data_IF_321688072287
#
_entry.id   IF_321688072287
#
_cell.length_a   1.000
_cell.length_b   1.000
_cell.length_c   1.000
_cell.angle_alpha   90.00
_cell.angle_beta   90.00
_cell.angle_gamma   90.00
#
_symmetry.space_group_name_H-M   'P 1'
#
loop_
_entity.id
_entity.type
_entity.pdbx_description
1 polymer ?
#
# COMPACT_ATOMS: atom_id res chain seq x y z
N UNK A 1 -16.17 -38.45 -38.59
CA UNK A 1 -14.61 -38.04 -37.97
C UNK A 1 -14.04 -37.35 -37.35
N UNK A 2 -13.66 -37.28 -36.68
CA UNK A 2 -13.04 -35.17 -36.41
C UNK A 2 -11.67 -35.71 -36.82
N UNK A 3 -11.69 -34.50 -37.73
CA UNK A 3 -10.46 -34.18 -38.39
C UNK A 3 -8.77 -34.28 -37.27
N UNK A 4 -8.39 -35.28 -37.98
CA UNK A 4 -6.40 -35.48 -36.83
C UNK A 4 -6.25 -34.10 -37.32
N UNK A 5 -5.77 -33.41 -37.99
CA UNK A 5 -5.90 -32.16 -38.24
C UNK A 5 -5.63 -30.84 -37.36
N UNK A 6 -7.28 -30.97 -36.68
CA UNK A 6 -7.77 -30.36 -35.80
C UNK A 6 -7.18 -30.52 -34.40
N UNK A 7 -7.03 -31.75 -34.27
CA UNK A 7 -6.22 -32.32 -32.72
C UNK A 7 -4.85 -31.78 -32.88
N UNK A 8 -4.10 -31.98 -34.09
CA UNK A 8 -2.44 -31.96 -33.81
C UNK A 8 -2.79 -30.01 -33.88
N UNK A 9 -3.64 -29.12 -34.78
CA UNK A 9 -3.51 -28.08 -34.22
C UNK A 9 -3.92 -27.34 -32.82
N UNK A 10 -4.96 -27.81 -31.95
CA UNK A 10 -5.22 -27.99 -30.51
C UNK A 10 -3.72 -27.85 -29.73
N UNK A 11 -3.10 -29.00 -30.22
CA UNK A 11 -1.81 -29.53 -29.24
C UNK A 11 -0.61 -28.30 -30.00
N UNK A 12 -0.71 -27.94 -31.11
CA UNK A 12 0.21 -27.21 -30.97
C UNK A 12 0.24 -25.66 -30.74
N UNK A 13 -1.20 -24.99 -30.50
CA UNK A 13 -1.07 -24.39 -29.47
C UNK A 13 -1.10 -24.06 -28.24
N UNK A 14 -1.52 -25.11 -28.14
CA UNK A 14 -1.13 -25.40 -26.01
C UNK A 14 0.08 -25.45 -25.94
N UNK A 15 0.77 -25.87 -26.60
CA UNK A 15 2.32 -25.95 -26.66
C UNK A 15 3.28 -24.55 -26.92
N UNK A 16 2.49 -23.52 -27.70
CA UNK A 16 2.69 -22.28 -27.79
C UNK A 16 2.67 -21.46 -26.39
N UNK A 17 1.27 -22.04 -26.21
CA UNK A 17 1.34 -21.15 -24.58
C UNK A 17 2.14 -21.20 -23.19
N UNK A 18 2.15 -22.96 -23.47
CA UNK A 18 3.49 -23.63 -22.11
C UNK A 18 5.03 -22.52 -22.42
N UNK A 19 5.00 -22.06 -23.51
CA UNK A 19 6.30 -22.06 -24.10
C UNK A 19 6.43 -20.32 -23.86
N UNK A 20 5.43 -19.63 -23.65
CA UNK A 20 5.15 -18.30 -22.87
C UNK A 20 5.21 -18.17 -21.40
N UNK A 21 6.18 -18.74 -20.60
CA UNK A 21 6.09 -18.86 -19.34
C UNK A 21 6.51 -17.51 -19.23
N UNK A 22 6.31 -16.08 -18.73
CA UNK A 22 7.13 -15.34 -18.37
C UNK A 22 8.12 -16.09 -17.25
N UNK A 23 9.27 -15.59 -17.52
CA UNK A 23 10.21 -15.47 -16.69
C UNK A 23 10.08 -15.50 -15.21
N UNK A 24 9.99 -16.02 -14.37
CA UNK A 24 9.96 -15.64 -12.72
C UNK A 24 11.35 -15.03 -12.23
N UNK A 25 11.04 -13.79 -12.72
CA UNK A 25 12.09 -12.91 -11.97
C UNK A 25 11.74 -12.97 -10.51
N UNK A 26 13.34 -13.67 -10.17
CA UNK A 26 13.51 -13.93 -8.87
C UNK A 26 13.42 -12.53 -8.06
N UNK A 27 12.11 -12.57 -6.88
CA UNK A 27 11.81 -11.58 -5.72
C UNK A 27 13.16 -11.31 -5.16
N UNK A 28 13.57 -10.21 -5.00
CA UNK A 28 14.41 -9.88 -4.38
C UNK A 28 13.98 -9.34 -3.40
N UNK A 29 14.88 -10.95 -2.26
CA UNK A 29 13.93 -11.46 -1.25
C UNK A 29 14.64 -10.88 -0.03
N UNK A 30 16.04 -9.60 -0.30
CA UNK A 30 16.43 -9.05 0.47
C UNK A 30 15.97 -8.02 1.42
N UNK A 31 15.70 -8.11 3.05
CA UNK A 31 14.48 -7.36 3.87
C UNK A 31 15.53 -6.11 3.90
N UNK A 32 15.19 -5.09 3.16
CA UNK A 32 15.95 -3.78 2.77
C UNK A 32 15.20 -3.64 4.36
N UNK A 33 15.87 -3.17 5.94
CA UNK A 33 15.37 -2.16 6.44
C UNK A 33 15.69 -0.78 5.94
N UNK A 34 14.61 -0.07 5.87
CA UNK A 34 14.81 1.25 5.68
C UNK A 34 15.53 2.00 7.19
N UNK A 35 16.12 3.59 6.94
CA UNK A 35 16.09 4.39 7.99
C UNK A 35 14.93 4.81 8.47
N UNK A 36 14.47 5.00 9.50
CA UNK A 36 13.35 5.68 9.76
C UNK A 36 13.24 7.49 9.83
N UNK A 37 12.03 7.71 8.99
CA UNK A 37 11.53 9.26 8.97
C UNK A 37 11.28 9.74 10.43
N UNK A 38 12.01 10.86 10.78
CA UNK A 38 12.15 11.07 12.11
C UNK A 38 11.34 12.75 11.76
N UNK A 39 9.97 12.97 11.73
CA UNK A 39 9.16 14.25 11.66
C UNK A 39 8.96 14.67 13.54
N UNK A 40 9.89 16.05 13.52
CA UNK A 40 10.02 16.43 14.74
C UNK A 40 9.12 18.42 14.42
N UNK A 41 8.02 17.73 15.96
CA UNK A 41 7.16 18.91 15.64
C UNK A 41 7.59 20.29 16.61
N UNK A 42 8.59 20.12 17.78
CA UNK A 42 9.09 21.01 18.51
C UNK A 42 10.41 21.42 17.57
N UNK A 43 10.58 22.73 18.39
CA UNK A 43 12.01 23.00 18.65
C UNK A 43 13.46 22.93 19.23
N UNK A 44 12.46 21.79 20.14
CA UNK A 44 13.55 21.35 20.53
C UNK A 44 13.58 19.80 20.16
N UNK A 45 15.23 19.07 20.29
CA UNK A 45 15.39 17.76 19.51
C UNK A 45 15.33 16.67 21.18
N UNK A 46 14.74 15.64 20.58
CA UNK A 46 14.58 14.91 21.86
C UNK A 46 13.85 14.58 23.05
N UNK A 47 13.12 15.58 23.32
CA UNK A 47 11.98 16.47 23.43
C UNK A 47 10.52 15.13 23.85
N UNK A 48 9.96 14.70 25.32
CA UNK A 48 9.23 13.43 25.17
C UNK A 48 7.73 14.29 24.66
N UNK A 49 7.25 13.14 23.97
CA UNK A 49 5.61 13.77 23.45
C UNK A 49 4.88 13.96 24.81
N UNK A 50 5.07 13.35 25.62
CA UNK A 50 4.29 13.65 27.32
C UNK A 50 4.81 15.13 27.86
N UNK A 51 5.85 15.72 27.35
CA UNK A 51 6.26 17.25 28.04
C UNK A 51 6.15 17.69 27.24
N UNK A 52 4.94 17.48 25.85
CA UNK A 52 4.89 18.78 24.98
C UNK A 52 3.49 19.70 25.59
N UNK A 53 2.87 20.85 25.63
CA UNK A 53 1.81 21.14 25.54
C UNK A 53 0.86 21.62 24.70
N UNK A 54 0.82 20.13 23.77
CA UNK A 54 0.17 20.27 22.14
C UNK A 54 -0.76 18.79 22.16
N UNK A 55 -2.05 18.63 21.94
CA UNK A 55 -2.73 17.06 21.50
C UNK A 55 -2.03 16.63 20.15
N UNK A 56 -1.10 15.80 20.55
CA UNK A 56 -0.39 15.05 19.71
C UNK A 56 -1.15 13.32 19.91
N UNK A 57 -1.09 13.14 18.53
CA UNK A 57 -1.54 11.68 18.08
C UNK A 57 -0.64 10.98 17.29
N UNK A 58 -0.56 9.51 17.35
CA UNK A 58 0.23 8.81 16.84
C UNK A 58 -0.45 7.65 16.74
N UNK A 59 -0.49 7.56 14.81
CA UNK A 59 -0.90 6.22 14.08
C UNK A 59 -0.46 5.38 13.34
N UNK A 60 0.38 4.43 14.25
CA UNK A 60 0.90 3.59 13.23
C UNK A 60 0.40 2.28 12.32
N UNK A 61 0.56 2.52 10.74
CA UNK A 61 -0.51 1.41 10.22
C UNK A 61 -0.38 0.03 10.76
N UNK A 62 -1.20 -0.80 11.03
CA UNK A 62 -0.74 -2.35 11.06
C UNK A 62 -1.58 -2.91 10.07
N UNK A 63 -0.50 -3.33 8.83
CA UNK A 63 -0.30 -4.04 7.94
C UNK A 63 -1.28 -5.53 7.79
N UNK A 64 -1.29 -5.98 9.17
CA UNK A 64 -2.12 -7.40 9.91
C UNK A 64 -3.58 -6.72 10.23
N UNK A 65 -3.95 -5.88 10.46
CA UNK A 65 -5.05 -5.49 10.47
C UNK A 65 -6.80 -6.24 9.80
N UNK A 66 -7.15 -7.13 10.44
CA UNK A 66 -8.30 -7.65 9.70
C UNK A 66 -9.06 -6.22 8.79
N UNK A 67 -9.47 -6.45 7.83
CA UNK A 67 -10.55 -5.54 7.38
C UNK A 67 -10.36 -4.59 6.71
N UNK A 68 -8.70 -3.87 6.77
CA UNK A 68 -8.67 -2.69 6.18
C UNK A 68 -8.06 -3.28 4.49
N UNK A 69 -8.29 -2.29 3.73
CA UNK A 69 -7.92 -2.60 2.17
C UNK A 69 -5.91 -1.71 2.35
N UNK A 70 -5.85 -0.89 3.19
CA UNK A 70 -4.64 0.20 3.22
C UNK A 70 -4.11 0.50 2.02
N UNK A 71 -5.41 0.73 0.79
CA UNK A 71 -5.51 1.41 -0.51
C UNK A 71 -5.18 2.92 -0.29
N UNK A 72 -6.22 3.57 0.96
CA UNK A 72 -6.53 4.75 0.86
C UNK A 72 -5.97 5.61 2.36
N UNK A 73 -5.15 6.83 3.06
CA UNK A 73 -4.62 6.96 4.70
C UNK A 73 -6.02 7.31 5.31
N UNK A 74 -7.26 7.73 4.33
CA UNK A 74 -8.39 7.84 4.90
C UNK A 74 -8.82 6.86 5.59
N UNK A 75 -8.70 5.44 5.54
CA UNK A 75 -8.68 4.42 6.11
C UNK A 75 -8.05 4.46 7.29
N UNK A 76 -6.77 4.61 7.81
CA UNK A 76 -6.26 4.79 8.93
C UNK A 76 -6.12 5.76 9.66
N UNK A 77 -7.00 6.91 9.04
CA UNK A 77 -6.90 8.63 9.52
C UNK A 77 -8.60 8.33 9.96
N UNK A 78 -9.41 7.33 9.88
CA UNK A 78 -11.10 7.96 10.17
C UNK A 78 -11.08 8.00 11.39
N UNK A 79 -10.36 8.02 12.63
CA UNK A 79 -10.77 7.60 14.38
C UNK A 79 -9.86 8.71 14.85
N UNK A 80 -9.42 9.66 14.25
CA UNK A 80 -8.46 10.59 14.92
C UNK A 80 -9.36 12.11 14.88
N UNK A 81 -9.52 12.16 16.16
CA UNK A 81 -10.34 13.44 17.10
C UNK A 81 -9.42 14.50 16.29
N UNK A 82 -10.67 15.69 15.96
CA UNK A 82 -10.19 17.37 15.04
C UNK A 82 -9.88 16.40 13.35
N UNK A 83 -9.90 15.46 13.53
CA UNK A 83 -9.14 15.33 11.84
C UNK A 83 -9.74 15.02 10.91
N UNK A 84 -10.02 15.48 9.74
CA UNK A 84 -11.36 15.41 8.96
C UNK A 84 -10.31 15.04 7.35
N UNK A 85 -10.40 13.64 6.20
CA UNK A 85 -9.92 13.47 5.48
C UNK A 85 -10.92 13.31 4.02
N UNK A 86 -10.71 13.98 3.06
CA UNK A 86 -11.38 14.02 1.88
C UNK A 86 -10.53 13.24 0.64
N UNK A 87 -11.09 12.10 0.66
CA UNK A 87 -10.94 11.01 -0.92
C UNK A 87 -11.58 11.42 -1.94
N UNK A 88 -10.39 11.78 -2.95
CA UNK A 88 -11.48 12.00 -4.18
C UNK A 88 -11.39 10.41 -5.49
N UNK A 89 -11.25 9.65 -4.40
CA UNK A 89 -10.69 8.42 -5.35
C UNK A 89 -10.10 8.13 -6.40
N UNK A 90 -8.86 9.15 -6.59
CA UNK A 90 -8.60 9.50 -7.94
C UNK A 90 -6.61 9.30 -7.66
N UNK A 91 -6.19 8.69 -7.89
CA UNK A 91 -4.87 8.09 -8.09
C UNK A 91 -3.61 9.28 -8.19
N UNK A 92 -4.07 10.01 -9.37
CA UNK A 92 -3.73 11.48 -9.77
C UNK A 92 -3.42 12.69 -8.90
N UNK A 93 -4.63 12.50 -7.84
CA UNK A 93 -4.34 13.72 -6.86
C UNK A 93 -4.67 13.43 -5.12
N UNK A 94 -4.00 13.82 -4.16
CA UNK A 94 -3.74 13.77 -2.93
C UNK A 94 -4.81 13.85 -2.50
N UNK A 95 -4.73 13.05 -1.30
CA UNK A 95 -6.31 13.48 -0.38
C UNK A 95 -6.44 14.71 0.22
N UNK A 96 -7.53 15.58 0.90
CA UNK A 96 -7.42 16.88 1.46
C UNK A 96 -7.19 16.57 2.80
N UNK A 97 -6.43 17.20 3.48
CA UNK A 97 -6.71 16.78 4.69
C UNK A 97 -7.17 17.91 5.50
N UNK A 98 -7.96 18.47 6.92
CA UNK A 98 -8.15 19.36 7.68
C UNK A 98 -7.88 18.62 9.17
N UNK A 99 -7.14 19.90 10.30
CA UNK A 99 -6.91 19.40 11.02
C UNK A 99 -7.84 20.48 11.90
N UNK A 100 -8.88 20.54 12.50
CA UNK A 100 -9.65 21.96 13.49
C UNK A 100 -10.07 22.45 13.21
N UNK A 101 -10.27 22.49 11.81
CA UNK A 101 -11.10 23.41 11.01
C UNK A 101 -10.45 23.26 9.32
#
# INVERSE_FOLDING_TARGET
>A
MRDARVWARIACALVGVAAMSPGADAQDSTVTRLDPVVVEVTRERGRSLLDVPFAVTVQVPDSMRPGQRHLAIDETLALIPGLSVSNRNNPSQDPRISIRG
#
